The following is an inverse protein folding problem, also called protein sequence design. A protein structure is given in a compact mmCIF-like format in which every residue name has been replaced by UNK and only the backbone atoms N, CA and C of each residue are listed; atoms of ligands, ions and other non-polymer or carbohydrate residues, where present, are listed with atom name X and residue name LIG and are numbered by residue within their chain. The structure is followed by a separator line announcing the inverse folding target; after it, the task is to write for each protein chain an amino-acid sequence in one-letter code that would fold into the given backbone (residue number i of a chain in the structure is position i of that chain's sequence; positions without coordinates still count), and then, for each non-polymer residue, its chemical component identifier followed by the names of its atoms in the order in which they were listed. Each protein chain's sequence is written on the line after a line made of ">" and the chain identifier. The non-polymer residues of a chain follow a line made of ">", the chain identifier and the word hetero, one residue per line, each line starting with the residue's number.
data_IF_997706550298
#
_entry.id   IF_997706550298
#
_cell.length_a   1.000
_cell.length_b   1.000
_cell.length_c   1.000
_cell.angle_alpha   90.00
_cell.angle_beta   90.00
_cell.angle_gamma   90.00
#
_symmetry.space_group_name_H-M   'P 1'
#
loop_
_entity.id
_entity.type
_entity.pdbx_description
1 polymer ?
#
# COMPACT_ATOMS: atom_id res chain seq x y z
N UNK A 1 12.71 -26.11 9.17
CA UNK A 1 11.89 -24.73 8.37
C UNK A 1 10.78 -25.26 7.62
N UNK A 2 9.66 -24.73 7.88
CA UNK A 2 8.48 -24.94 7.33
C UNK A 2 8.49 -24.58 6.09
N UNK A 3 7.39 -24.89 5.50
CA UNK A 3 6.69 -24.12 3.85
C UNK A 3 6.32 -22.26 4.22
N UNK A 4 5.66 -22.57 5.31
CA UNK A 4 5.44 -20.82 6.06
C UNK A 4 6.44 -20.31 6.65
N UNK A 5 7.59 -20.71 6.73
CA UNK A 5 9.06 -19.42 7.40
C UNK A 5 9.31 -19.56 5.97
N UNK A 6 9.73 -20.01 5.21
CA UNK A 6 10.03 -19.74 3.64
C UNK A 6 9.34 -18.81 2.84
N UNK A 7 8.10 -18.91 2.99
CA UNK A 7 7.23 -18.00 2.50
C UNK A 7 7.63 -16.62 3.14
N UNK A 8 7.46 -16.83 4.52
CA UNK A 8 7.91 -15.64 5.32
C UNK A 8 8.70 -14.56 4.73
N UNK A 9 10.24 -15.45 4.85
CA UNK A 9 11.53 -15.07 4.20
C UNK A 9 11.46 -13.86 2.95
N UNK A 10 10.91 -14.96 1.96
CA UNK A 10 10.64 -14.25 0.58
C UNK A 10 9.61 -12.87 0.61
N UNK A 11 8.72 -13.46 1.17
CA UNK A 11 7.79 -12.23 1.76
C UNK A 11 8.68 -10.79 2.09
N UNK A 12 9.44 -10.89 3.14
CA UNK A 12 10.31 -9.81 3.42
C UNK A 12 11.62 -9.32 3.06
N UNK A 13 11.97 -10.16 1.81
CA UNK A 13 12.90 -9.78 0.85
C UNK A 13 12.36 -8.95 -0.25
N UNK A 14 11.35 -9.21 -0.38
CA UNK A 14 10.04 -8.66 -1.25
C UNK A 14 9.69 -7.17 -1.21
N UNK A 15 9.46 -7.21 0.37
CA UNK A 15 8.67 -6.05 0.91
C UNK A 15 9.83 -4.84 0.56
N UNK A 16 11.10 -5.19 1.15
CA UNK A 16 11.99 -4.35 0.90
C UNK A 16 12.57 -4.34 -0.39
N UNK A 17 12.78 -5.24 -1.21
CA UNK A 17 12.66 -4.66 -2.84
C UNK A 17 11.85 -3.62 -3.11
N UNK A 18 9.97 -4.02 -2.82
CA UNK A 18 9.34 -2.67 -3.52
C UNK A 18 9.92 -1.52 -3.08
N UNK A 19 9.64 -1.42 -1.25
CA UNK A 19 10.15 0.13 -0.32
C UNK A 19 11.55 0.65 -1.59
N UNK A 20 12.53 -0.09 -1.49
CA UNK A 20 13.67 0.91 -2.66
C UNK A 20 13.28 1.04 -3.53
N UNK A 21 12.61 0.34 -4.55
CA UNK A 21 11.63 0.76 -6.14
C UNK A 21 11.26 1.65 -5.84
N UNK A 22 9.61 1.83 -4.72
CA UNK A 22 9.43 3.42 -4.56
C UNK A 22 10.10 4.49 -4.62
N UNK A 23 11.20 4.38 -4.11
CA UNK A 23 11.93 5.34 -3.27
C UNK A 23 12.38 5.79 -4.20
N UNK A 24 13.51 4.71 -5.59
CA UNK A 24 13.99 5.48 -6.74
C UNK A 24 12.85 6.23 -7.66
N UNK A 25 11.57 5.37 -7.38
CA UNK A 25 10.66 6.13 -8.31
C UNK A 25 10.22 7.52 -8.49
N UNK A 26 10.03 7.54 -6.90
CA UNK A 26 9.76 9.13 -6.03
C UNK A 26 11.54 9.71 -6.97
N UNK A 27 12.56 9.61 -6.60
CA UNK A 27 13.72 10.02 -7.13
C UNK A 27 13.68 10.81 -8.36
N UNK A 28 12.92 9.54 -9.04
CA UNK A 28 12.85 10.04 -10.66
C UNK A 28 12.11 10.88 -10.66
N UNK A 29 10.52 11.09 -9.98
CA UNK A 29 9.69 12.15 -10.21
C UNK A 29 9.98 13.06 -9.87
N UNK A 30 10.68 13.45 -9.00
CA UNK A 30 11.29 14.88 -8.41
C UNK A 30 12.32 15.31 -9.40
N UNK A 31 13.07 14.69 -10.11
CA UNK A 31 14.13 14.96 -10.86
C UNK A 31 13.19 15.16 -12.08
N UNK A 32 12.06 15.16 -12.72
CA UNK A 32 11.88 14.94 -13.86
C UNK A 32 10.35 16.20 -13.83
N UNK A 33 9.87 16.20 -12.88
CA UNK A 33 8.81 17.19 -12.45
C UNK A 33 9.05 18.37 -12.42
N UNK A 34 10.46 18.51 -11.18
CA UNK A 34 11.19 19.91 -11.24
C UNK A 34 10.00 20.77 -9.96
N UNK A 35 8.89 20.54 -9.73
CA UNK A 35 8.28 21.68 -8.92
C UNK A 35 7.45 20.33 -7.94
N UNK A 36 6.55 20.75 -7.22
CA UNK A 36 5.38 19.79 -6.30
C UNK A 36 4.38 19.37 -7.31
N UNK A 37 3.83 18.09 -7.67
CA UNK A 37 3.60 17.40 -8.06
C UNK A 37 2.38 16.54 -7.33
N UNK A 38 0.73 16.22 -8.10
CA UNK A 38 0.26 15.29 -7.26
C UNK A 38 0.90 13.99 -7.35
N UNK A 39 1.35 13.37 -8.52
CA UNK A 39 2.13 12.09 -8.46
C UNK A 39 3.46 12.22 -7.93
N UNK A 40 4.00 13.27 -7.78
CA UNK A 40 5.30 13.48 -6.56
C UNK A 40 4.02 13.16 -4.98
N UNK A 41 3.60 13.73 -4.72
CA UNK A 41 3.37 13.55 -3.77
C UNK A 41 2.06 12.08 -3.15
N UNK A 42 1.63 11.67 -4.09
CA UNK A 42 1.00 10.26 -4.41
C UNK A 42 2.59 8.86 -4.21
N UNK A 43 3.27 9.32 -4.84
CA UNK A 43 4.71 8.37 -4.43
C UNK A 43 5.17 9.18 -3.29
N UNK A 44 5.46 9.99 -2.63
CA UNK A 44 6.11 10.27 -1.34
C UNK A 44 5.17 9.67 -0.52
N UNK A 45 4.01 9.84 -0.36
CA UNK A 45 2.81 9.13 0.85
C UNK A 45 3.01 7.34 0.54
N UNK A 46 3.08 7.13 -0.61
CA UNK A 46 3.04 5.53 -1.06
C UNK A 46 4.78 5.58 -0.58
N UNK A 47 5.32 5.94 -0.62
CA UNK A 47 6.97 5.46 0.05
C UNK A 47 6.87 5.66 1.69
N UNK A 48 6.14 6.77 1.91
CA UNK A 48 6.17 6.47 3.50
C UNK A 48 5.26 5.69 3.73
N UNK A 49 4.32 5.20 3.38
CA UNK A 49 3.41 4.17 3.67
C UNK A 49 4.16 2.24 4.15
N UNK A 50 4.86 2.11 2.76
CA UNK A 50 5.50 1.10 2.70
C UNK A 50 6.11 1.17 3.90
N UNK A 51 7.15 2.00 4.14
CA UNK A 51 8.50 2.41 5.08
C UNK A 51 7.90 2.36 6.56
N UNK A 52 6.65 2.63 6.41
CA UNK A 52 5.56 2.26 7.77
C UNK A 52 5.22 0.81 7.90
N UNK A 53 4.76 0.52 6.52
CA UNK A 53 4.81 -1.46 6.77
C UNK A 53 5.76 -2.33 7.31
N UNK A 54 7.19 -1.65 6.11
CA UNK A 54 8.44 -2.60 6.85
C UNK A 54 8.97 -2.67 8.29
N UNK A 55 8.28 -1.59 8.90
CA UNK A 55 8.60 -1.70 10.53
C UNK A 55 7.97 -2.36 11.10
N UNK A 56 6.47 -2.05 10.86
CA UNK A 56 5.35 -2.43 11.43
C UNK A 56 5.21 -4.46 10.87
N UNK A 57 5.36 -4.78 9.95
CA UNK A 57 5.22 -5.99 9.52
C UNK A 57 6.49 -6.97 10.72
N UNK A 58 7.41 -7.19 11.22
CA UNK A 58 7.22 -7.97 12.30
C UNK A 58 7.26 -8.21 13.47
N UNK A 59 6.75 -6.93 14.15
CA UNK A 59 6.62 -6.31 15.57
C UNK A 59 4.90 -7.59 15.18
N UNK A 60 4.22 -7.08 14.17
CA UNK A 60 2.56 -7.13 14.61
C UNK A 60 2.63 -8.76 14.14
N UNK A 61 3.72 -9.33 13.08
CA UNK A 61 3.31 -10.76 12.63
C UNK A 61 3.86 -11.89 14.01
N UNK A 62 4.91 -11.29 15.36
CA UNK A 62 4.91 -11.58 16.34
C UNK A 62 3.95 -12.05 17.47
N UNK A 63 2.91 -10.87 16.96
CA UNK A 63 1.57 -10.93 17.82
C UNK A 63 0.73 -11.76 17.49
N UNK A 64 0.28 -11.91 16.34
CA UNK A 64 -0.51 -12.47 15.12
C UNK A 64 0.46 -14.39 15.23
N UNK A 65 1.41 -14.74 15.83
CA UNK A 65 1.52 -15.87 16.08
C UNK A 65 0.96 -16.99 17.01
N UNK A 66 0.15 -15.82 18.13
CA UNK A 66 -0.44 -15.96 19.11
C UNK A 66 -2.08 -16.35 19.08
N UNK A 67 -2.98 -17.95 18.90
CA UNK A 67 -3.70 -18.21 18.85
C UNK A 67 -5.33 -17.40 18.93
N UNK A 68 -4.58 -16.40 20.44
CA UNK A 68 -6.13 -16.05 20.68
C UNK A 68 -6.43 -15.22 20.08
N UNK A 69 -8.10 -14.84 20.30
CA UNK A 69 -8.66 -14.02 18.97
C UNK A 69 -8.04 -12.37 19.17
N UNK A 70 -7.41 -11.97 20.48
CA UNK A 70 -7.25 -10.47 20.89
C UNK A 70 -5.77 -10.46 19.93
N UNK A 71 -4.59 -11.52 19.64
CA UNK A 71 -3.53 -11.04 18.78
C UNK A 71 -4.40 -10.76 17.37
N UNK A 72 -5.26 -11.39 16.83
CA UNK A 72 -5.58 -11.59 15.36
C UNK A 72 -6.15 -10.04 15.48
N UNK A 73 -7.11 -9.82 16.36
CA UNK A 73 -7.63 -7.87 15.96
C UNK A 73 -6.68 -6.93 16.55
N UNK A 74 -5.61 -7.87 17.46
CA UNK A 74 -4.16 -6.73 17.15
C UNK A 74 -3.66 -6.49 15.35
N UNK A 75 -3.52 -7.89 14.67
CA UNK A 75 -3.28 -8.02 13.52
C UNK A 75 -3.85 -6.73 11.79
N UNK A 76 -4.58 -7.58 12.33
CA UNK A 76 -5.93 -7.07 11.15
C UNK A 76 -6.29 -5.28 11.67
N UNK A 77 -6.56 -5.24 13.14
CA UNK A 77 -7.01 -3.72 13.18
C UNK A 77 -5.51 -2.93 13.29
N UNK A 78 -4.50 -3.23 13.60
CA UNK A 78 -3.32 -2.10 13.21
C UNK A 78 -2.57 -1.79 11.85
N UNK A 79 -3.21 -2.63 10.59
CA UNK A 79 -3.21 -2.40 9.24
C UNK A 79 -4.10 -1.35 9.03
N UNK A 80 -5.21 -1.61 9.45
CA UNK A 80 -6.81 -0.65 9.03
C UNK A 80 -5.82 0.41 9.28
N UNK A 81 -5.73 0.88 10.83
CA UNK A 81 -5.68 1.76 11.33
C UNK A 81 -3.91 2.43 10.54
N UNK A 82 -3.26 1.80 10.35
CA UNK A 82 -2.09 2.49 9.22
C UNK A 82 -2.48 2.44 8.12
N UNK A 83 -3.23 1.98 7.15
CA UNK A 83 -3.61 2.20 5.99
C UNK A 83 -4.50 3.09 6.12
N UNK A 84 -5.73 3.46 6.75
CA UNK A 84 -6.58 4.63 7.16
C UNK A 84 -5.72 5.80 7.50
N UNK A 85 -4.46 5.62 8.04
CA UNK A 85 -3.56 7.24 8.31
C UNK A 85 -3.14 7.43 7.17
N UNK A 86 -2.39 6.34 6.44
CA UNK A 86 -1.84 6.91 5.46
C UNK A 86 -2.77 7.95 4.29
N UNK A 87 -4.10 6.87 4.18
CA UNK A 87 -5.18 7.43 3.26
C UNK A 87 -5.40 8.66 3.95
N UNK A 88 -5.52 9.22 5.12
CA UNK A 88 -5.51 10.54 5.35
C UNK A 88 -4.55 11.82 5.47
N UNK A 89 -3.17 11.17 5.51
CA UNK A 89 -1.65 11.76 5.05
C UNK A 89 -2.17 12.25 3.33
N UNK A 90 -2.58 11.42 2.60
CA UNK A 90 -2.82 11.35 1.63
C UNK A 90 -4.04 12.53 0.84
N UNK A 91 -4.81 12.52 1.36
CA UNK A 91 -5.88 13.13 1.35
C UNK A 91 -5.52 15.03 1.66
N UNK A 92 -5.12 15.19 3.21
CA UNK A 92 -4.70 15.87 4.11
C UNK A 92 -3.38 16.79 2.71
N UNK A 93 -2.50 16.10 2.41
CA UNK A 93 -1.70 16.48 1.29
C UNK A 93 -1.97 17.26 -0.29
N UNK A 94 -3.11 16.38 -0.51
CA UNK A 94 -3.49 16.66 -1.62
C UNK A 94 -4.33 18.37 -1.18
N UNK A 95 -5.19 17.84 -0.19
CA UNK A 95 -6.18 19.66 0.60
C UNK A 95 -4.98 20.89 0.32
N UNK A 96 -3.93 20.27 1.66
CA UNK A 96 -3.17 21.57 1.80
C UNK A 96 -1.83 22.43 0.70
N UNK A 97 -1.75 21.21 -0.34
CA UNK A 97 -0.82 22.07 -1.15
C UNK A 97 -2.03 22.56 -2.65
N UNK A 98 -3.20 22.05 -2.15
CA UNK A 98 -4.40 22.36 -3.43
C UNK A 98 -4.31 21.84 -4.66
N UNK A 99 -3.92 20.86 -4.89
CA UNK A 99 -3.63 20.12 -5.96
C UNK A 99 -4.91 19.09 -6.20
N UNK A 100 -5.08 19.19 -7.99
CA UNK A 100 -6.18 18.52 -8.58
C UNK A 100 -6.02 16.83 -7.98
N UNK A 101 -6.74 16.40 -7.56
CA UNK A 101 -6.51 14.60 -7.43
C UNK A 101 -6.28 13.99 -8.31
N UNK A 102 -5.45 12.93 -8.77
CA UNK A 102 -4.95 12.41 -10.27
C UNK A 102 -5.35 11.02 -10.07
N UNK A 103 -5.85 10.60 -11.43
CA UNK A 103 -6.40 8.86 -11.45
C UNK A 103 -5.16 8.38 -10.64
N UNK A 104 -4.11 8.47 -10.52
CA UNK A 104 -2.93 7.94 -9.57
C UNK A 104 -2.87 7.85 -8.14
N UNK A 105 -3.34 9.33 -7.85
CA UNK A 105 -3.89 9.13 -6.78
C UNK A 105 -4.87 8.62 -6.02
N UNK A 106 -6.22 8.88 -6.87
CA UNK A 106 -7.48 7.41 -6.99
C UNK A 106 -7.15 6.19 -7.01
N UNK A 107 -5.78 5.96 -7.52
CA UNK A 107 -5.81 4.34 -7.54
C UNK A 107 -5.21 3.94 -6.02
N UNK A 108 -3.88 4.68 -5.95
CA UNK A 108 -3.30 4.32 -4.30
C UNK A 108 -4.80 4.48 -3.43
N UNK A 109 -5.52 5.53 -3.30
CA UNK A 109 -6.50 5.63 -2.17
C UNK A 109 -7.29 4.61 -2.48
N UNK A 110 -7.98 4.17 -3.46
CA UNK A 110 -8.67 2.85 -3.73
C UNK A 110 -8.00 1.87 -3.26
N UNK A 111 -7.01 1.45 -3.89
CA UNK A 111 -6.03 0.41 -2.98
C UNK A 111 -5.56 0.12 -1.62
N UNK A 112 -6.02 1.30 -0.67
CA UNK A 112 -5.60 1.53 0.82
C UNK A 112 -7.12 0.67 1.09
N UNK A 113 -8.16 0.82 0.16
CA UNK A 113 -9.76 0.88 1.07
C UNK A 113 -9.81 -0.77 0.46
N UNK A 114 -9.33 -0.96 -0.62
CA UNK A 114 -9.17 -2.29 -0.74
C UNK A 114 -8.56 -3.30 0.11
N UNK A 115 -7.76 -2.81 0.48
CA UNK A 115 -6.41 -3.60 1.51
C UNK A 115 -7.53 -3.65 3.07
N UNK A 116 -8.03 -2.65 3.42
CA UNK A 116 -9.23 -2.47 4.58
C UNK A 116 -10.04 -3.46 4.91
N UNK A 117 -11.12 -3.30 3.66
CA UNK A 117 -12.05 -4.21 3.11
C UNK A 117 -11.58 -5.54 3.27
N UNK A 118 -10.30 -6.19 2.51
CA UNK A 118 -9.63 -7.78 2.73
C UNK A 118 -9.43 -7.93 4.24
N UNK A 119 -8.77 -6.79 5.10
CA UNK A 119 -8.44 -6.83 6.14
C UNK A 119 -9.72 -7.32 7.38
N UNK A 120 -10.95 -6.87 6.91
CA UNK A 120 -11.68 -6.31 7.31
C UNK A 120 -13.00 -8.02 7.21
N UNK A 121 -12.58 -8.29 6.29
CA UNK A 121 -13.47 -9.48 5.60
C UNK A 121 -13.02 -10.53 6.15
N UNK A 122 -11.43 -10.58 6.16
CA UNK A 122 -11.12 -11.74 6.29
C UNK A 122 -10.80 -12.08 8.29
N UNK A 123 -10.56 -10.98 8.94
CA UNK A 123 -10.85 -10.82 10.52
C UNK A 123 -12.45 -11.48 10.79
N UNK A 124 -13.50 -10.43 10.09
CA UNK A 124 -15.11 -11.32 10.69
C UNK A 124 -14.95 -12.86 10.00
N UNK A 125 -14.53 -13.51 9.31
CA UNK A 125 -14.21 -15.13 8.84
C UNK A 125 -13.77 -15.32 10.31
N UNK A 126 -12.60 -15.60 10.51
CA UNK A 126 -11.86 -15.84 11.65
C UNK A 126 -13.02 -15.64 12.97
N UNK A 127 -13.23 -14.68 13.01
CA UNK A 127 -14.16 -14.47 14.38
C UNK A 127 -15.20 -14.67 14.52
N UNK A 128 -16.11 -14.73 14.20
CA UNK A 128 -17.35 -15.42 13.65
C UNK A 128 -17.63 -17.08 12.67
N UNK A 129 -16.63 -17.41 11.74
CA UNK A 129 -17.61 -18.49 11.08
C UNK A 129 -16.50 -19.12 11.50
N UNK A 130 -15.22 -19.55 11.48
CA UNK A 130 -13.71 -20.11 11.70
C UNK A 130 -13.61 -20.53 10.68
N UNK A 131 -14.17 -20.23 9.23
CA UNK A 131 -13.91 -21.23 8.43
C UNK A 131 -12.67 -21.07 7.54
N UNK A 132 -11.99 -20.21 7.90
CA UNK A 132 -10.73 -19.79 7.08
C UNK A 132 -10.75 -19.97 5.77
N UNK A 133 -11.94 -19.72 4.82
CA UNK A 133 -12.19 -19.35 3.09
C UNK A 133 -11.83 -18.43 2.96
N UNK A 134 -11.92 -17.48 3.78
CA UNK A 134 -11.72 -15.80 2.88
C UNK A 134 -10.02 -15.74 2.85
N UNK A 135 -9.00 -16.89 3.98
CA UNK A 135 -7.85 -16.65 4.70
C UNK A 135 -6.51 -16.70 2.80
N UNK A 136 -7.18 -17.10 2.00
CA UNK A 136 -6.58 -17.19 0.25
C UNK A 136 -6.99 -16.44 -0.12
N UNK A 137 -8.07 -16.07 -0.47
CA UNK A 137 -7.96 -15.04 -0.80
C UNK A 137 -7.40 -13.32 -0.85
N UNK A 138 -7.57 -13.43 0.72
CA UNK A 138 -7.21 -12.12 1.61
C UNK A 138 -5.65 -12.14 1.10
N UNK A 139 -4.58 -13.37 1.26
CA UNK A 139 -3.08 -13.76 1.06
C UNK A 139 -2.62 -13.19 -0.51
N UNK A 140 -3.82 -13.86 -1.12
CA UNK A 140 -3.40 -13.95 -2.80
C UNK A 140 -3.72 -12.28 -3.52
N UNK A 141 -4.86 -11.70 -2.79
CA UNK A 141 -5.48 -10.40 -2.79
C UNK A 141 -4.49 -9.29 -2.87
N UNK A 142 -4.22 -9.55 -1.42
CA UNK A 142 -3.04 -8.51 -1.13
C UNK A 142 -2.04 -8.66 -2.09
N UNK A 143 -1.09 -9.65 -1.72
CA UNK A 143 0.00 -10.09 -2.96
C UNK A 143 -0.10 -9.60 -4.12
N UNK A 144 -1.21 -9.83 -4.59
CA UNK A 144 -1.58 -9.61 -6.13
C UNK A 144 -1.53 -8.07 -6.50
N UNK A 145 -2.13 -7.45 -5.70
CA UNK A 145 -2.08 -5.94 -5.79
C UNK A 145 -0.58 -5.33 -5.19
N UNK A 146 -0.01 -5.52 -4.27
CA UNK A 146 1.02 -5.52 -4.26
C UNK A 146 2.05 -5.39 -5.52
N UNK A 147 1.99 -6.61 -6.32
CA UNK A 147 2.51 -6.94 -7.29
C UNK A 147 2.53 -5.97 -8.64
N UNK A 148 1.44 -5.63 -9.10
CA UNK A 148 0.51 -4.74 -9.76
C UNK A 148 0.90 -3.37 -9.71
N UNK A 149 0.71 -2.88 -8.22
CA UNK A 149 0.95 -1.69 -7.86
C UNK A 149 2.00 -0.40 -8.36
N UNK A 150 3.29 -1.15 -8.57
CA UNK A 150 4.12 -0.48 -9.08
C UNK A 150 4.31 -0.09 -10.49
N UNK A 151 4.02 -0.95 -11.73
CA UNK A 151 3.98 -1.09 -13.22
C UNK A 151 2.74 -0.35 -13.19
N UNK A 152 1.55 -0.16 -12.17
CA UNK A 152 0.61 0.75 -12.39
C UNK A 152 0.48 1.96 -12.35
N UNK A 153 1.79 2.52 -11.10
CA UNK A 153 2.18 3.80 -11.01
C UNK A 153 2.89 4.07 -11.84
N UNK A 154 4.20 3.49 -12.77
CA UNK A 154 4.78 4.12 -13.47
C UNK A 154 3.55 4.40 -14.98
N UNK A 155 3.06 3.41 -15.28
CA UNK A 155 2.01 3.58 -16.58
C UNK A 155 0.76 4.94 -15.98
N UNK A 156 0.23 5.13 -14.76
CA UNK A 156 -0.32 5.97 -14.58
C UNK A 156 0.23 7.11 -14.40
N UNK A 157 1.44 7.27 -14.00
CA UNK A 157 2.34 8.68 -14.11
C UNK A 157 2.70 9.17 -15.37
N UNK A 158 3.27 8.19 -16.01
CA UNK A 158 3.43 8.52 -17.46
C UNK A 158 2.88 9.24 -18.59
N UNK A 159 1.09 8.21 -18.06
CA UNK A 159 -0.25 8.82 -19.09
C UNK A 159 -0.56 10.11 -18.64
N UNK A 160 -0.32 10.66 -17.18
CA UNK A 160 -1.13 11.70 -16.32
C UNK A 160 0.69 12.66 -17.43
N UNK A 161 1.90 12.73 -17.29
CA UNK A 161 2.59 13.32 -18.06
C UNK A 161 2.43 13.81 -19.45
N UNK A 162 1.76 12.78 -20.64
CA UNK A 162 1.74 12.72 -21.59
C UNK A 162 0.41 13.66 -21.86
N UNK A 163 -0.65 13.63 -21.25
CA UNK A 163 -1.68 14.33 -21.13
C UNK A 163 -1.84 15.98 -20.76
N UNK A 164 -0.55 16.01 -19.84
CA UNK A 164 -0.11 17.20 -19.18
C UNK A 164 0.50 18.02 -20.34
N UNK A 165 1.48 17.38 -21.16
CA UNK A 165 2.50 17.74 -22.30
C UNK A 165 1.14 18.77 -23.55
N UNK A 166 0.44 17.79 -23.67
CA UNK A 166 -0.53 18.08 -25.05
C UNK A 166 -1.41 18.84 -24.49
N UNK A 167 -1.70 19.19 -23.45
CA UNK A 167 -3.56 20.47 -22.81
C UNK A 167 -2.20 21.46 -22.30
N UNK A 168 -1.12 21.65 -22.26
CA UNK A 168 -0.74 22.75 -21.56
C UNK A 168 0.67 23.31 -22.28
N UNK A 169 1.58 22.41 -23.46
CA UNK A 169 2.06 22.76 -24.16
C UNK A 169 3.68 22.91 -23.69
N UNK A 170 4.10 22.09 -22.64
CA UNK A 170 4.96 22.54 -21.58
C UNK A 170 6.15 21.23 -22.17
#
# INVERSE_FOLDING_TARGET
>A
MTLFDTLFEFSDEIVTYRFLCYLLLLFIVMLVERKISSAGITIAVLVLGEGVHLVFIEPLYEIAKHQQIINKFGWYGSWVIIDTFILFILYEAHSKMKLRVTTMAQFYGATLIFFNCCQAIDFIDRASINTNTFSLFYQYGIFSVNMIMLPAMIILWLRQRRLQRTVYGT
#
